data_IF_366109815877
#
_entry.id   IF_366109815877
#
_cell.length_a   1.000
_cell.length_b   1.000
_cell.length_c   1.000
_cell.angle_alpha   90.00
_cell.angle_beta   90.00
_cell.angle_gamma   90.00
#
_symmetry.space_group_name_H-M   'P 1'
#
loop_
_entity.id
_entity.type
_entity.pdbx_description
1 polymer ?
#
# COMPACT_ATOMS: atom_id res chain seq x y z
N UNK A 1 37.01 -16.29 0.65
CA UNK A 1 36.99 -15.93 -0.39
C UNK A 1 36.54 -14.10 -0.66
N UNK A 2 35.07 -14.17 -0.37
CA UNK A 2 35.14 -12.61 -0.50
C UNK A 2 34.65 -11.48 1.19
N UNK A 3 34.17 -12.91 1.88
CA UNK A 3 34.17 -12.97 3.53
C UNK A 3 35.16 -12.22 4.03
N UNK A 4 36.36 -13.12 3.84
CA UNK A 4 38.28 -12.66 4.24
C UNK A 4 38.40 -11.58 3.40
N UNK A 5 38.26 -11.27 2.46
CA UNK A 5 38.52 -9.55 1.54
C UNK A 5 37.99 -8.55 2.60
N UNK A 6 36.57 -9.07 3.18
CA UNK A 6 35.54 -8.09 3.98
C UNK A 6 35.93 -7.78 5.07
N UNK A 7 36.14 -8.64 5.76
CA UNK A 7 36.86 -9.18 7.25
C UNK A 7 38.73 -8.41 7.09
N UNK A 8 39.01 -8.48 6.13
CA UNK A 8 40.23 -7.92 6.55
C UNK A 8 40.37 -6.18 6.17
N UNK A 9 39.44 -6.16 5.50
CA UNK A 9 39.18 -4.48 4.22
C UNK A 9 38.96 -3.67 6.11
N UNK A 10 37.48 -4.12 6.88
CA UNK A 10 36.90 -3.48 7.65
C UNK A 10 37.69 -3.89 8.98
N UNK A 11 38.45 -4.56 9.34
CA UNK A 11 39.30 -4.58 10.29
C UNK A 11 40.45 -3.62 10.41
N UNK A 12 41.04 -3.54 9.31
CA UNK A 12 41.59 -2.23 9.07
C UNK A 12 41.42 -0.82 9.19
N UNK A 13 40.03 -0.27 9.30
CA UNK A 13 39.56 0.92 9.07
C UNK A 13 40.10 1.57 10.10
N UNK A 14 40.79 2.67 9.78
CA UNK A 14 41.15 3.72 10.74
C UNK A 14 40.25 5.07 10.02
N UNK A 15 40.42 6.35 10.75
CA UNK A 15 40.06 7.32 10.67
C UNK A 15 40.81 8.37 11.20
N UNK A 16 41.55 9.73 10.79
CA UNK A 16 41.83 11.11 10.85
C UNK A 16 41.07 11.76 10.62
N UNK A 17 40.78 12.85 11.31
CA UNK A 17 39.79 13.85 10.91
C UNK A 17 41.36 15.49 11.27
N UNK A 18 41.19 15.72 9.98
CA UNK A 18 42.32 17.38 9.85
C UNK A 18 41.60 18.12 9.67
N UNK A 19 41.64 19.66 10.61
CA UNK A 19 40.92 20.92 10.94
C UNK A 19 41.83 21.74 10.94
N UNK A 20 41.84 23.10 10.56
CA UNK A 20 43.01 23.97 10.18
C UNK A 20 43.57 24.22 11.84
N UNK A 21 43.12 23.79 12.82
CA UNK A 21 44.26 24.26 14.24
C UNK A 21 44.37 22.85 14.79
N UNK A 22 43.93 21.80 13.96
CA UNK A 22 44.25 20.44 15.04
C UNK A 22 43.66 19.36 14.02
N UNK A 23 44.79 17.58 14.08
CA UNK A 23 44.24 16.95 13.47
C UNK A 23 44.58 15.75 14.20
N UNK A 24 43.06 15.04 14.84
CA UNK A 24 42.84 14.02 15.39
C UNK A 24 43.74 12.84 15.28
N UNK A 25 43.94 12.11 16.51
CA UNK A 25 44.96 10.78 16.12
C UNK A 25 44.53 10.04 15.40
N UNK A 26 44.87 9.04 14.93
CA UNK A 26 44.10 8.11 14.37
C UNK A 26 43.08 6.85 15.38
N UNK A 27 41.90 7.17 15.17
CA UNK A 27 40.80 6.14 15.80
C UNK A 27 40.41 4.89 14.92
N UNK A 28 40.03 4.02 15.44
CA UNK A 28 39.63 2.65 14.87
C UNK A 28 38.29 2.60 14.40
N UNK A 29 37.70 2.24 13.71
CA UNK A 29 36.29 2.18 13.69
C UNK A 29 35.54 0.91 13.96
N UNK A 30 34.98 0.87 15.03
CA UNK A 30 34.41 -0.76 15.60
C UNK A 30 32.99 -0.74 15.30
N UNK A 31 32.00 0.11 14.73
CA UNK A 31 30.62 0.20 14.22
C UNK A 31 30.06 1.05 13.18
N UNK A 32 29.88 0.28 12.21
CA UNK A 32 29.11 1.90 11.12
C UNK A 32 29.93 1.34 9.57
N UNK A 33 28.94 2.32 8.74
CA UNK A 33 29.20 2.52 7.46
C UNK A 33 29.92 4.07 7.09
N UNK A 34 31.23 3.78 6.70
CA UNK A 34 32.12 5.37 6.75
C UNK A 34 31.32 5.90 5.52
N UNK A 35 31.06 7.05 5.46
CA UNK A 35 30.48 8.25 5.10
C UNK A 35 32.10 8.80 3.87
N UNK A 36 31.93 7.79 2.67
CA UNK A 36 33.21 8.71 1.46
C UNK A 36 33.90 6.76 1.38
N UNK A 37 34.30 5.45 2.25
CA UNK A 37 34.78 4.52 1.71
C UNK A 37 33.78 4.40 0.41
N UNK A 38 34.49 3.57 -0.94
CA UNK A 38 34.34 3.25 -2.13
C UNK A 38 33.21 1.96 -1.90
N UNK A 39 33.78 0.98 -0.41
CA UNK A 39 33.10 -0.27 -0.73
C UNK A 39 31.87 -0.08 0.37
N UNK A 40 31.34 1.28 1.34
CA UNK A 40 30.33 1.49 1.79
C UNK A 40 29.46 1.23 0.87
N UNK A 41 29.03 2.15 -0.17
CA UNK A 41 27.89 1.92 -1.23
C UNK A 41 27.43 0.50 -1.16
N UNK A 42 28.29 0.08 -1.46
CA UNK A 42 27.67 -1.21 -2.58
C UNK A 42 27.17 -2.28 -1.42
N UNK A 43 28.04 -1.79 -0.09
CA UNK A 43 27.98 -3.24 0.89
C UNK A 43 26.17 -2.25 1.51
N UNK A 44 26.12 -1.26 1.44
CA UNK A 44 24.97 -0.66 1.82
C UNK A 44 23.61 -1.01 0.78
N UNK A 45 23.78 -1.19 -0.35
CA UNK A 45 22.67 -1.77 -1.42
C UNK A 45 22.78 -2.92 -1.39
N UNK A 46 23.60 -3.48 -1.37
CA UNK A 46 23.56 -5.40 -1.07
C UNK A 46 22.58 -5.46 -0.06
N UNK A 47 22.81 -4.69 1.21
CA UNK A 47 22.46 -5.17 2.61
C UNK A 47 20.78 -4.69 2.36
N UNK A 48 20.27 -3.64 1.67
CA UNK A 48 19.55 -2.94 1.51
C UNK A 48 18.81 -3.62 0.15
N UNK A 49 18.79 -4.73 -0.44
CA UNK A 49 18.28 -5.35 -1.31
C UNK A 49 18.14 -6.66 -0.85
N UNK A 50 18.74 -7.51 0.38
CA UNK A 50 18.40 -8.55 0.88
C UNK A 50 17.47 -8.28 1.43
N UNK A 51 17.76 -6.94 2.29
CA UNK A 51 16.44 -6.42 3.65
C UNK A 51 14.56 -6.36 2.73
N UNK A 52 14.91 -5.81 1.73
CA UNK A 52 13.47 -5.60 0.57
C UNK A 52 13.55 -6.82 0.09
N UNK A 53 13.95 -7.79 -0.41
CA UNK A 53 13.80 -9.17 -0.60
C UNK A 53 13.48 -10.13 0.50
N UNK A 54 14.44 -10.36 1.61
CA UNK A 54 13.48 -11.00 2.68
C UNK A 54 12.18 -10.43 3.23
N UNK A 55 11.85 -8.69 3.31
CA UNK A 55 10.61 -8.46 3.20
C UNK A 55 8.99 -8.55 2.35
N UNK A 56 10.01 -8.89 0.98
CA UNK A 56 9.35 -9.44 -0.12
C UNK A 56 9.07 -10.92 -0.11
N UNK A 57 10.02 -11.86 0.47
CA UNK A 57 9.86 -13.27 0.63
C UNK A 57 8.71 -13.18 2.15
N UNK A 58 8.74 -12.47 2.85
CA UNK A 58 7.77 -12.61 4.11
C UNK A 58 6.53 -11.97 3.69
N UNK A 59 6.61 -11.10 3.04
CA UNK A 59 5.29 -10.68 2.12
C UNK A 59 4.74 -12.09 1.25
N UNK A 60 6.03 -12.42 -0.08
CA UNK A 60 4.83 -13.57 -0.42
C UNK A 60 4.35 -14.82 0.11
N UNK A 61 4.74 -14.82 1.00
CA UNK A 61 3.96 -16.24 2.61
C UNK A 61 2.55 -14.98 2.80
N UNK A 62 2.32 -13.63 2.74
CA UNK A 62 1.15 -13.52 2.92
C UNK A 62 1.04 -12.31 1.96
N UNK A 63 1.32 -12.57 0.82
CA UNK A 63 1.35 -11.28 -0.33
C UNK A 63 1.23 -12.26 -1.97
N UNK A 64 0.12 -13.09 -1.72
CA UNK A 64 -0.90 -12.34 -3.08
C UNK A 64 -1.10 -11.08 -2.61
N UNK A 65 -0.83 -10.21 -3.77
CA UNK A 65 -0.96 -8.88 -3.32
C UNK A 65 -2.37 -8.14 -2.91
N UNK A 66 -2.79 -8.75 -2.46
CA UNK A 66 -4.89 -8.47 -2.03
C UNK A 66 -5.15 -9.01 -0.64
N UNK A 67 -4.18 -9.76 0.38
CA UNK A 67 -3.95 -10.07 1.60
C UNK A 67 -5.05 -8.91 2.69
N UNK A 68 -4.94 -7.70 2.17
CA UNK A 68 -6.08 -6.62 3.64
C UNK A 68 -7.40 -6.78 2.33
N UNK A 69 -7.22 -6.45 1.08
CA UNK A 69 -8.42 -6.36 0.17
C UNK A 69 -9.17 -7.27 0.03
N UNK A 70 -8.76 -8.45 -0.38
CA UNK A 70 -8.86 -9.76 0.10
C UNK A 70 -9.30 -10.38 1.02
N UNK A 71 -9.08 -9.77 2.33
CA UNK A 71 -9.44 -9.88 3.40
C UNK A 71 -11.04 -9.53 3.28
N UNK A 72 -10.79 -7.94 3.42
CA UNK A 72 -12.53 -6.90 3.45
C UNK A 72 -12.93 -7.55 2.56
N UNK A 73 -12.98 -8.14 1.65
CA UNK A 73 -13.42 -8.54 0.15
C UNK A 73 -14.46 -9.90 0.89
N UNK A 74 -13.91 -10.85 1.65
CA UNK A 74 -13.58 -12.28 1.87
C UNK A 74 -14.88 -12.35 3.40
N UNK A 75 -14.54 -11.00 4.29
CA UNK A 75 -15.63 -11.05 5.00
C UNK A 75 -16.81 -9.83 4.79
N UNK A 76 -16.63 -9.50 4.21
CA UNK A 76 -18.12 -8.43 3.24
C UNK A 76 -18.40 -10.03 2.83
N UNK A 77 -18.19 -10.84 1.78
CA UNK A 77 -18.81 -12.04 1.23
C UNK A 77 -19.93 -12.87 1.98
N UNK A 78 -18.41 -13.03 3.30
CA UNK A 78 -19.33 -13.60 4.41
C UNK A 78 -20.76 -13.17 5.09
N UNK A 79 -20.19 -12.36 5.19
CA UNK A 79 -21.57 -11.43 5.89
C UNK A 79 -22.95 -11.31 5.21
N UNK A 80 -22.65 -11.32 3.65
CA UNK A 80 -23.71 -11.53 2.75
C UNK A 80 -24.17 -13.01 2.63
N UNK A 81 -23.40 -13.38 3.07
CA UNK A 81 -23.93 -15.38 2.99
C UNK A 81 -24.24 -15.47 3.96
N UNK A 82 -24.55 -14.62 5.26
CA UNK A 82 -25.12 -15.09 6.03
C UNK A 82 -26.56 -14.56 5.89
N UNK A 83 -26.27 -13.43 5.61
CA UNK A 83 -27.97 -11.98 5.68
C UNK A 83 -28.49 -13.35 4.43
N UNK A 84 -28.02 -14.02 3.63
CA UNK A 84 -29.09 -14.92 2.82
C UNK A 84 -29.11 -16.25 3.33
N UNK A 85 -28.55 -16.73 4.46
CA UNK A 85 -28.60 -18.05 5.30
C UNK A 85 -30.16 -18.76 4.53
N UNK A 86 -30.11 -19.70 4.02
CA UNK A 86 -31.39 -20.65 4.14
C UNK A 86 -31.86 -20.72 5.48
N UNK A 87 -31.05 -21.26 6.40
CA UNK A 87 -31.76 -21.45 8.19
C UNK A 87 -32.15 -20.21 8.30
N UNK A 88 -33.03 -19.69 8.89
CA UNK A 88 -33.89 -19.03 9.41
C UNK A 88 -33.54 -17.96 11.22
N UNK A 89 -33.20 -19.19 11.38
CA UNK A 89 -32.03 -19.29 12.65
C UNK A 89 -30.60 -17.88 12.70
N UNK A 90 -30.26 -18.74 11.75
CA UNK A 90 -28.82 -17.93 11.32
C UNK A 90 -29.14 -16.56 10.47
N UNK A 91 -29.93 -16.13 9.90
CA UNK A 91 -30.52 -15.33 8.91
C UNK A 91 -30.91 -13.99 10.10
N UNK A 92 -31.37 -14.80 11.34
CA UNK A 92 -31.98 -13.52 12.26
C UNK A 92 -30.99 -13.29 13.53
N UNK A 93 -30.10 -14.15 13.68
CA UNK A 93 -28.71 -14.12 14.47
C UNK A 93 -27.65 -12.84 13.95
N UNK A 94 -27.45 -13.11 12.47
CA UNK A 94 -26.40 -12.68 11.56
C UNK A 94 -25.47 -12.38 12.76
N UNK A 95 -24.34 -13.31 13.16
CA UNK A 95 -22.79 -13.12 14.07
C UNK A 95 -22.25 -12.17 13.84
N UNK A 96 -21.58 -11.28 14.54
CA UNK A 96 -20.80 -10.20 14.05
C UNK A 96 -19.65 -11.06 13.97
N UNK A 97 -19.27 -10.68 12.57
CA UNK A 97 -17.63 -11.48 12.18
C UNK A 97 -16.68 -10.43 13.04
N UNK A 98 -15.76 -11.54 13.58
CA UNK A 98 -14.36 -10.44 14.12
C UNK A 98 -13.68 -9.75 13.23
N UNK A 99 -13.76 -8.24 13.22
CA UNK A 99 -13.33 -7.26 12.05
C UNK A 99 -12.22 -6.72 13.27
N UNK A 100 -10.96 -5.73 12.61
CA UNK A 100 -11.16 -5.10 13.41
C UNK A 100 -11.02 -3.51 14.07
N UNK A 101 -10.60 -3.12 14.93
CA UNK A 101 -11.49 -1.58 15.71
C UNK A 101 -11.93 -0.68 14.32
N UNK A 102 -10.60 -0.72 13.62
CA UNK A 102 -11.02 0.21 12.41
C UNK A 102 -11.90 0.19 11.36
N UNK A 103 -12.28 -1.19 10.91
CA UNK A 103 -13.17 -1.23 9.99
C UNK A 103 -14.17 -2.38 10.42
N UNK A 104 -14.98 -2.22 10.19
CA UNK A 104 -16.56 -3.15 10.20
C UNK A 104 -17.00 -3.61 8.89
N UNK A 105 -17.32 -4.70 8.32
CA UNK A 105 -17.96 -5.18 7.34
C UNK A 105 -19.55 -4.41 6.97
N UNK A 106 -20.08 -4.61 7.87
CA UNK A 106 -21.28 -4.08 7.99
C UNK A 106 -21.56 -2.55 7.56
N UNK A 107 -20.51 -1.84 7.95
CA UNK A 107 -20.42 -0.17 7.41
C UNK A 107 -20.24 -0.39 6.18
N UNK A 108 -19.40 -0.68 5.85
CA UNK A 108 -18.79 -1.16 4.15
C UNK A 108 -19.56 -1.96 3.09
N UNK A 109 -20.16 -2.67 4.06
CA UNK A 109 -21.38 -3.14 2.89
C UNK A 109 -22.91 -1.95 2.27
N UNK A 110 -22.91 -1.58 3.76
CA UNK A 110 -24.06 -0.26 3.72
C UNK A 110 -23.23 0.80 2.76
N UNK A 111 -22.60 1.30 2.85
CA UNK A 111 -21.54 2.03 2.12
C UNK A 111 -21.46 1.86 0.52
N UNK A 112 -20.92 0.66 0.34
CA UNK A 112 -21.25 0.25 -1.46
C UNK A 112 -22.50 -0.32 -1.68
N UNK A 113 -23.69 -0.97 -1.04
CA UNK A 113 -25.08 -0.43 -1.27
C UNK A 113 -25.51 0.77 -1.84
N UNK A 114 -25.13 1.58 -1.18
CA UNK A 114 -25.49 2.87 -1.12
C UNK A 114 -24.69 4.10 -2.73
N UNK A 115 -23.46 3.91 -2.55
CA UNK A 115 -22.48 3.60 -3.98
C UNK A 115 -23.01 3.11 -5.13
N UNK A 116 -23.82 1.81 -5.33
CA UNK A 116 -24.25 0.89 -6.13
C UNK A 116 -25.61 1.49 -6.68
N UNK A 117 -26.50 2.33 -5.60
CA UNK A 117 -27.96 2.62 -5.74
C UNK A 117 -27.39 3.97 -6.51
N UNK A 118 -26.56 5.00 -5.80
CA UNK A 118 -26.07 6.49 -6.77
C UNK A 118 -25.45 6.20 -7.96
N UNK A 119 -24.63 5.27 -8.68
CA UNK A 119 -24.08 4.38 -9.60
C UNK A 119 -25.23 4.45 -10.42
N UNK A 120 -26.53 3.54 -10.33
CA UNK A 120 -27.57 3.45 -10.81
C UNK A 120 -28.53 5.04 -11.33
N UNK A 121 -28.76 5.98 -10.33
CA UNK A 121 -29.11 7.61 -10.21
C UNK A 121 -28.30 7.64 -11.62
N UNK A 122 -26.83 7.70 -11.60
CA UNK A 122 -26.18 8.39 -12.80
C UNK A 122 -26.36 8.05 -13.62
N UNK A 123 -26.51 6.75 -13.76
CA UNK A 123 -26.51 5.88 -14.95
C UNK A 123 -25.04 5.47 -16.00
N UNK A 124 -25.64 4.92 -17.04
CA UNK A 124 -24.16 4.90 -17.46
C UNK A 124 -23.59 6.12 -18.35
N UNK A 125 -22.53 6.45 -17.76
CA UNK A 125 -21.73 7.61 -17.79
C UNK A 125 -20.79 7.24 -19.35
N UNK A 126 -20.94 7.78 -20.06
CA UNK A 126 -19.71 8.07 -21.56
C UNK A 126 -18.08 7.63 -20.86
N UNK A 127 -17.78 6.41 -21.13
CA UNK A 127 -16.39 6.37 -20.93
C UNK A 127 -15.49 6.18 -22.64
N UNK A 128 -14.66 7.26 -22.49
CA UNK A 128 -14.13 7.18 -23.55
C UNK A 128 -14.91 7.97 -24.72
N UNK A 129 -14.58 7.26 -25.97
CA UNK A 129 -15.53 7.65 -27.62
C UNK A 129 -16.40 6.28 -27.63
N UNK A 130 -17.03 5.77 -27.13
CA UNK A 130 -17.85 4.43 -27.13
C UNK A 130 -19.56 4.91 -27.42
N UNK A 131 -19.51 6.23 -26.89
CA UNK A 131 -20.97 6.99 -27.53
C UNK A 131 -21.97 6.53 -26.20
N UNK A 132 -23.42 6.82 -26.45
CA UNK A 132 -24.69 6.57 -24.92
C UNK A 132 -24.62 5.34 -25.87
N UNK A 133 -25.14 4.08 -24.61
CA UNK A 133 -26.07 3.06 -24.77
C UNK A 133 -25.40 1.97 -25.20
N UNK A 134 -23.91 1.61 -25.27
CA UNK A 134 -22.89 0.74 -25.76
C UNK A 134 -22.91 -0.63 -24.69
N UNK A 135 -23.10 0.30 -23.23
CA UNK A 135 -22.40 -0.55 -21.87
C UNK A 135 -23.95 -1.80 -21.49
N UNK A 136 -23.93 -2.96 -21.22
CA UNK A 136 -24.57 -3.91 -21.00
C UNK A 136 -24.20 -3.96 -19.23
N UNK A 137 -24.74 -2.59 -18.46
CA UNK A 137 -24.76 -2.47 -17.41
C UNK A 137 -25.72 -3.45 -16.45
N UNK A 138 -25.35 -4.14 -15.40
CA UNK A 138 -26.12 -4.58 -14.75
C UNK A 138 -26.47 -4.07 -13.22
N UNK A 139 -27.39 -3.71 -13.04
CA UNK A 139 -27.93 -2.71 -12.05
C UNK A 139 -28.33 -3.57 -10.83
N UNK A 140 -27.64 -2.69 -9.29
CA UNK A 140 -27.51 -3.96 -8.19
C UNK A 140 -29.30 -4.11 -7.73
N UNK A 141 -29.98 -3.10 -7.46
CA UNK A 141 -31.31 -3.15 -7.28
C UNK A 141 -32.48 -4.71 -8.53
N UNK A 142 -31.69 -4.61 -9.87
CA UNK A 142 -31.70 -5.53 -10.81
C UNK A 142 -31.65 -7.08 -10.81
N UNK A 143 -30.49 -7.07 -10.53
CA UNK A 143 -29.88 -8.21 -9.72
C UNK A 143 -30.42 -8.97 -8.57
N UNK A 144 -30.34 -10.13 -8.67
CA UNK A 144 -31.16 -11.18 -7.66
C UNK A 144 -30.01 -11.92 -7.68
N UNK A 145 -30.07 -12.43 -6.26
CA UNK A 145 -29.24 -13.97 -5.58
C UNK A 145 -27.99 -13.38 -5.57
N UNK A 146 -26.87 -14.29 -6.19
CA UNK A 146 -25.49 -14.28 -6.40
C UNK A 146 -24.38 -13.39 -7.04
N UNK A 147 -25.83 -12.55 -8.12
CA UNK A 147 -25.02 -11.71 -8.80
C UNK A 147 -25.11 -10.18 -8.01
N UNK A 148 -26.19 -10.13 -7.49
CA UNK A 148 -26.73 -9.18 -5.92
C UNK A 148 -25.12 -8.77 -5.28
N UNK A 149 -24.78 -10.00 -5.05
CA UNK A 149 -24.02 -10.14 -3.73
C UNK A 149 -22.67 -9.79 -4.96
N UNK A 150 -22.15 -10.07 -5.54
CA UNK A 150 -21.05 -10.24 -6.12
C UNK A 150 -20.59 -9.00 -6.51
N UNK A 151 -21.65 -7.80 -7.20
CA UNK A 151 -21.98 -6.49 -7.04
C UNK A 151 -21.31 -5.91 -5.98
N UNK A 152 -21.73 -6.14 -4.79
CA UNK A 152 -21.41 -5.36 -3.29
C UNK A 152 -19.95 -5.59 -3.81
N UNK A 153 -19.90 -6.84 -3.39
CA UNK A 153 -18.01 -7.47 -3.16
C UNK A 153 -17.47 -6.69 -4.33
N UNK A 154 -17.68 -6.41 -5.20
CA UNK A 154 -16.67 -5.85 -6.72
C UNK A 154 -16.85 -4.36 -5.79
N UNK A 155 -17.92 -3.52 -5.88
CA UNK A 155 -17.69 -2.29 -5.39
C UNK A 155 -16.60 -2.30 -4.07
N UNK A 156 -16.90 -2.86 -3.17
CA UNK A 156 -16.07 -2.81 -2.06
C UNK A 156 -14.42 -3.50 -2.29
N UNK A 157 -14.22 -3.73 -3.45
CA UNK A 157 -12.97 -4.16 -3.64
C UNK A 157 -12.51 -2.36 -4.60
N UNK A 158 -13.32 -1.84 -5.62
CA UNK A 158 -13.00 -0.97 -5.65
C UNK A 158 -12.86 0.31 -4.99
N UNK A 159 -14.20 0.74 -3.83
CA UNK A 159 -13.98 1.55 -2.91
C UNK A 159 -12.19 1.37 -2.39
N UNK A 160 -11.47 0.25 -2.02
CA UNK A 160 -10.64 -0.04 -1.53
C UNK A 160 -9.55 0.61 -2.25
N UNK A 161 -9.65 -0.01 -4.24
CA UNK A 161 -8.93 0.64 -4.64
C UNK A 161 -8.66 2.30 -4.87
N UNK A 162 -9.85 2.64 -4.82
CA UNK A 162 -9.78 4.47 -4.70
C UNK A 162 -9.44 5.02 -3.53
N UNK A 163 -9.57 4.47 -2.63
CA UNK A 163 -9.15 4.65 -0.86
C UNK A 163 -7.36 4.64 -1.04
N UNK A 164 -7.10 3.36 -1.30
CA UNK A 164 -5.56 3.48 -1.59
C UNK A 164 -4.76 4.77 -2.99
N UNK A 165 -5.42 5.01 -3.72
CA UNK A 165 -5.33 5.70 -5.07
C UNK A 165 -5.18 7.11 -4.30
N UNK A 166 -6.62 7.55 -3.47
CA UNK A 166 -6.40 9.00 -2.65
C UNK A 166 -5.29 8.96 -1.60
N UNK A 167 -4.76 8.48 -1.02
CA UNK A 167 -3.77 8.32 -0.24
C UNK A 167 -2.11 8.14 -0.83
N UNK A 168 -2.37 7.69 -2.03
CA UNK A 168 -0.76 8.12 -2.87
C UNK A 168 -1.07 9.21 -3.32
N UNK A 169 -1.86 9.68 -3.74
CA UNK A 169 -1.73 11.15 -4.33
C UNK A 169 -1.65 12.01 -2.86
N UNK A 170 -1.90 11.98 -2.27
CA UNK A 170 -1.86 12.56 -0.75
C UNK A 170 -0.45 12.45 -0.03
N UNK A 171 0.24 11.60 0.26
CA UNK A 171 1.74 11.44 0.23
C UNK A 171 2.86 11.89 -0.77
N UNK A 172 2.08 11.59 -1.85
CA UNK A 172 3.37 12.33 -3.21
C UNK A 172 3.32 14.59 -2.94
N UNK A 173 2.42 14.57 -2.05
CA UNK A 173 1.81 16.01 -1.90
C UNK A 173 2.60 16.36 -0.86
N UNK A 174 2.49 15.69 0.23
CA UNK A 174 3.40 15.82 1.67
C UNK A 174 4.89 15.60 1.25
N UNK A 175 5.46 15.12 0.16
CA UNK A 175 6.90 14.93 -0.21
C UNK A 175 7.39 16.13 -1.44
N UNK A 176 6.06 16.95 -1.71
CA UNK A 176 6.80 18.04 -2.69
C UNK A 176 7.33 19.32 -1.92
N UNK A 177 7.35 19.47 -0.28
CA UNK A 177 8.19 20.54 0.08
C UNK A 177 9.48 19.92 -0.09
N UNK A 178 10.01 18.88 -0.27
CA UNK A 178 11.35 18.27 -0.40
C UNK A 178 12.23 18.94 -1.88
N UNK A 179 11.47 19.08 -3.11
CA UNK A 179 11.66 19.47 -3.94
C UNK A 179 11.89 21.14 -3.80
N UNK A 180 13.33 21.24 -3.36
CA UNK A 180 14.20 22.54 -3.44
C UNK A 180 13.40 23.83 -4.81
N UNK A 181 12.82 24.65 -4.69
CA UNK A 181 13.06 25.35 -6.13
C UNK A 181 14.59 25.46 -6.22
N UNK A 182 14.97 25.47 -7.65
CA UNK A 182 15.95 25.90 -7.95
C UNK A 182 16.43 27.70 -7.81
N UNK A 183 17.22 28.08 -7.05
CA UNK A 183 17.59 28.88 -6.61
C UNK A 183 17.98 29.94 -8.00
N UNK A 184 16.11 30.81 -8.23
CA UNK A 184 15.87 31.58 -9.11
C UNK A 184 16.48 33.07 -8.41
N UNK A 185 17.99 33.20 -9.02
CA UNK A 185 18.88 34.11 -7.84
C UNK A 185 17.92 35.74 -8.59
N UNK A 186 17.17 36.26 -7.57
CA UNK A 186 16.48 37.33 -7.74
C UNK A 186 17.30 37.92 -8.08
N UNK A 187 17.94 39.08 -9.59
CA UNK A 187 18.89 40.47 -9.18
C UNK A 187 17.71 41.40 -8.68
N UNK A 188 19.25 41.72 -7.18
CA UNK A 188 19.29 42.12 -6.16
C UNK A 188 18.84 43.90 -7.34
N UNK A 189 17.81 44.49 -6.97
CA UNK A 189 17.10 45.80 -7.37
C UNK A 189 17.53 46.71 -5.82
#
# INVERSE_FOLDING_TARGET
AIHEVLDSYFSGLQMRFSTKRYTTAWDRLEAGIVMGCAVSPILFVIVMQVLLRAVENKASTTDRGGGFEEFKAEKTRLQLMLKVSKDGMVRSVQPNLKTGRKWKAVDAICDAENNLKTKEMMGVIQTGRQGLGNSNVKWWPKATGKIQRVLVIQEVRSEEERNMYVKAIQQSQQGRWTIRDPAVQKPLT
#
